data_IF_396559567513
#
_entry.id   IF_396559567513
#
_cell.length_a   1.000
_cell.length_b   1.000
_cell.length_c   1.000
_cell.angle_alpha   90.00
_cell.angle_beta   90.00
_cell.angle_gamma   90.00
#
_symmetry.space_group_name_H-M   'P 1'
#
loop_
_entity.id
_entity.type
_entity.pdbx_description
1 polymer ?
#
# COMPACT_ATOMS: atom_id res chain seq x y z
N UNK A 1 27.46 -12.84 28.25
CA UNK A 1 26.52 -11.96 28.86
C UNK A 1 25.35 -11.72 28.56
N UNK A 2 24.36 -12.23 29.66
CA UNK A 2 22.83 -12.48 29.42
C UNK A 2 22.08 -11.97 28.71
N UNK A 3 21.14 -12.92 27.67
CA UNK A 3 20.06 -12.76 26.80
C UNK A 3 19.08 -11.79 27.86
N UNK A 4 18.27 -10.62 27.56
CA UNK A 4 16.98 -10.74 27.50
C UNK A 4 16.07 -11.63 26.68
N UNK A 5 15.68 -12.65 27.00
CA UNK A 5 15.07 -13.48 26.43
C UNK A 5 13.87 -13.65 25.65
N UNK A 6 13.47 -12.48 26.06
CA UNK A 6 12.53 -11.83 25.16
C UNK A 6 12.51 -10.86 23.32
N UNK A 7 11.67 -11.57 22.57
CA UNK A 7 11.90 -10.95 21.03
C UNK A 7 11.65 -9.23 21.50
N UNK A 8 12.19 -8.73 20.11
CA UNK A 8 11.52 -7.30 20.12
C UNK A 8 10.54 -7.24 19.66
N UNK A 9 9.47 -8.25 18.61
CA UNK A 9 8.41 -8.78 18.59
C UNK A 9 7.19 -8.37 20.36
N UNK A 10 7.60 -9.90 20.75
CA UNK A 10 6.84 -9.88 22.04
C UNK A 10 6.99 -8.15 23.02
N UNK A 11 8.19 -7.43 22.90
CA UNK A 11 8.38 -6.37 23.80
C UNK A 11 7.14 -5.62 23.33
N UNK A 12 7.28 -5.37 22.01
CA UNK A 12 6.24 -4.26 21.10
C UNK A 12 4.65 -4.82 21.74
N UNK A 13 4.48 -6.54 21.20
CA UNK A 13 2.82 -6.76 22.17
C UNK A 13 2.63 -6.36 23.55
N UNK A 14 3.67 -6.63 24.06
CA UNK A 14 3.21 -6.17 25.36
C UNK A 14 2.59 -5.13 25.55
N UNK A 15 3.46 -4.10 25.47
CA UNK A 15 3.59 -2.66 25.31
C UNK A 15 2.61 -2.13 24.68
N UNK A 16 2.30 -2.89 23.65
CA UNK A 16 0.95 -1.74 22.45
C UNK A 16 -0.35 -2.48 23.29
N UNK A 17 -0.44 -3.89 23.21
CA UNK A 17 -1.50 -4.98 23.57
C UNK A 17 -2.86 -4.41 22.50
N UNK A 18 -3.97 -3.78 23.43
CA UNK A 18 -5.38 -4.21 22.90
C UNK A 18 -5.44 -2.69 21.08
N UNK A 19 -4.23 -1.87 21.44
CA UNK A 19 -4.30 -1.32 20.54
C UNK A 19 -3.79 -1.69 19.06
N UNK A 20 -3.18 -3.30 19.02
CA UNK A 20 -3.07 -3.47 17.93
C UNK A 20 -3.82 -4.57 17.52
N UNK A 21 -4.33 -4.41 16.12
CA UNK A 21 -5.18 -5.00 15.51
C UNK A 21 -4.87 -6.88 15.43
N UNK A 22 -3.71 -7.34 15.17
CA UNK A 22 -2.98 -8.56 15.53
C UNK A 22 -1.76 -8.67 16.16
N UNK A 23 -1.23 -9.61 15.88
CA UNK A 23 0.36 -9.91 16.43
C UNK A 23 1.20 -9.28 15.52
N UNK A 24 2.36 -8.54 16.28
CA UNK A 24 3.39 -8.20 15.18
C UNK A 24 3.95 -9.44 13.91
N UNK A 25 3.91 -8.85 13.09
CA UNK A 25 3.91 -9.72 11.54
C UNK A 25 5.67 -9.23 11.53
N UNK A 26 6.05 -10.63 11.68
CA UNK A 26 7.67 -10.98 11.39
C UNK A 26 8.05 -11.79 10.01
N UNK A 27 8.59 -10.93 9.34
CA UNK A 27 9.30 -11.26 7.87
C UNK A 27 10.17 -11.17 7.16
N UNK A 28 10.64 -11.69 7.27
CA UNK A 28 12.21 -11.60 6.84
C UNK A 28 13.21 -10.27 7.54
N UNK A 29 13.18 -10.34 8.71
CA UNK A 29 13.67 -9.51 9.72
C UNK A 29 13.28 -8.31 9.61
N UNK A 30 12.21 -7.78 9.19
CA UNK A 30 11.11 -6.85 9.31
C UNK A 30 9.86 -6.87 9.94
N UNK A 31 9.72 -6.02 11.03
CA UNK A 31 8.14 -6.49 11.55
C UNK A 31 7.47 -5.11 11.01
N UNK A 32 6.63 -5.52 10.94
CA UNK A 32 4.88 -5.19 10.88
C UNK A 32 3.81 -4.87 11.89
N UNK A 33 3.37 -3.43 12.29
CA UNK A 33 2.54 -3.56 13.41
C UNK A 33 1.09 -3.39 12.82
N UNK A 34 -0.08 -3.86 12.90
CA UNK A 34 -1.60 -3.44 12.49
C UNK A 34 -1.75 -2.87 13.04
N UNK A 35 -2.19 -1.37 13.27
CA UNK A 35 -2.48 -0.82 14.08
C UNK A 35 -4.02 0.15 14.04
N UNK A 36 -5.02 0.11 14.82
CA UNK A 36 -6.13 0.57 14.64
C UNK A 36 -6.26 2.01 14.74
N UNK A 37 -7.27 2.61 13.55
CA UNK A 37 -7.23 4.24 13.34
C UNK A 37 -7.27 4.95 15.12
N UNK A 38 -7.75 4.42 15.21
CA UNK A 38 -8.11 5.16 16.90
C UNK A 38 -6.76 5.16 18.00
N UNK A 39 -5.92 4.81 17.56
CA UNK A 39 -5.06 4.36 18.39
C UNK A 39 -3.52 4.73 17.41
N UNK A 40 -3.71 5.18 16.66
CA UNK A 40 -3.00 5.63 15.52
C UNK A 40 -1.17 6.62 15.60
N UNK A 41 -2.19 7.74 16.07
CA UNK A 41 -1.54 8.77 16.66
C UNK A 41 -0.93 8.49 18.06
N UNK A 42 -1.81 7.79 18.78
CA UNK A 42 -1.10 7.31 20.21
C UNK A 42 0.40 6.16 19.85
N UNK A 43 0.24 4.85 19.08
CA UNK A 43 1.17 4.74 18.91
C UNK A 43 2.41 4.96 18.75
N UNK A 44 2.13 5.87 17.48
CA UNK A 44 3.19 6.80 16.59
C UNK A 44 4.09 7.77 17.89
N UNK A 45 3.27 8.16 18.67
CA UNK A 45 3.72 9.12 19.61
C UNK A 45 4.94 8.31 21.17
N UNK A 46 4.02 7.30 20.98
CA UNK A 46 5.20 5.98 21.94
C UNK A 46 5.96 5.11 21.34
N UNK A 47 5.73 5.24 20.16
CA UNK A 47 7.30 4.29 19.76
C UNK A 47 8.47 5.55 19.22
N UNK A 48 8.12 7.06 18.74
CA UNK A 48 8.58 8.04 19.16
C UNK A 48 9.52 8.34 20.02
N UNK A 49 8.95 8.66 21.50
CA UNK A 49 9.02 9.05 22.57
C UNK A 49 9.84 7.92 23.73
N UNK A 50 9.56 6.58 24.15
CA UNK A 50 9.73 5.46 24.87
C UNK A 50 11.24 5.45 24.36
N UNK A 51 12.04 5.55 25.53
CA UNK A 51 13.96 5.15 25.31
C UNK A 51 13.79 3.69 24.61
N UNK A 52 12.93 3.27 24.98
CA UNK A 52 13.39 1.43 24.71
C UNK A 52 12.99 1.30 23.32
N UNK A 53 12.27 1.72 22.52
CA UNK A 53 11.73 2.21 21.16
C UNK A 53 12.53 3.24 20.12
N UNK A 54 12.59 4.16 20.88
CA UNK A 54 13.09 5.88 20.28
C UNK A 54 12.99 5.60 18.91
N UNK A 55 11.78 5.33 17.78
CA UNK A 55 11.83 6.14 16.49
C UNK A 55 11.72 7.27 16.10
N UNK A 56 12.96 7.79 16.07
CA UNK A 56 13.16 9.06 15.79
C UNK A 56 13.06 9.35 14.50
N UNK A 57 13.08 8.92 13.46
CA UNK A 57 13.02 9.50 12.42
C UNK A 57 11.78 8.61 11.64
N UNK A 58 11.20 9.06 10.78
CA UNK A 58 9.89 8.88 10.03
C UNK A 58 10.99 8.76 8.58
N UNK A 59 10.99 7.31 7.81
CA UNK A 59 11.82 7.59 6.63
C UNK A 59 10.32 7.42 5.73
N UNK A 60 9.85 7.08 5.53
CA UNK A 60 8.54 7.00 4.44
C UNK A 60 7.03 6.60 5.69
N UNK A 61 6.09 7.52 4.55
CA UNK A 61 4.48 7.01 4.24
C UNK A 61 4.18 7.28 3.27
N UNK A 62 3.69 5.71 2.81
CA UNK A 62 2.75 5.59 1.89
C UNK A 62 1.19 4.46 2.04
N UNK A 63 0.63 5.40 0.94
CA UNK A 63 -1.23 4.56 0.75
C UNK A 63 -0.72 3.22 -0.04
N UNK A 64 -1.87 2.28 0.65
CA UNK A 64 -1.96 1.47 -0.11
C UNK A 64 -3.08 0.60 -0.75
N UNK A 65 -3.47 0.59 -1.88
CA UNK A 65 -5.01 -0.06 -2.37
C UNK A 65 -4.88 -1.20 -2.68
N UNK A 66 -5.55 -2.02 -1.51
CA UNK A 66 -5.77 -3.59 -1.50
C UNK A 66 -6.83 -4.59 -2.44
N UNK A 67 -7.53 -3.40 -3.08
CA UNK A 67 -8.63 -3.59 -4.17
C UNK A 67 -7.99 -4.47 -5.00
N UNK A 68 -8.82 -6.16 -4.82
CA UNK A 68 -8.31 -7.16 -5.81
C UNK A 68 -6.90 -7.92 -5.02
N UNK A 69 -6.60 -7.69 -3.48
CA UNK A 69 -5.43 -8.57 -3.47
C UNK A 69 -5.79 -9.56 -3.25
N UNK A 70 -4.72 -10.71 -3.69
CA UNK A 70 -4.39 -12.24 -3.54
C UNK A 70 -5.05 -12.19 -4.61
N UNK A 71 -5.81 -11.87 -5.35
CA UNK A 71 -6.64 -12.15 -6.72
C UNK A 71 -5.11 -12.55 -7.94
N UNK A 72 -5.24 -13.29 -8.97
CA UNK A 72 -4.85 -13.31 -10.13
C UNK A 72 -5.80 -13.60 -11.67
N UNK A 73 -5.06 -13.11 -12.56
CA UNK A 73 -5.72 -13.20 -13.49
C UNK A 73 -5.40 -14.61 -14.21
N UNK A 74 -4.31 -15.14 -13.90
CA UNK A 74 -3.84 -16.21 -14.51
C UNK A 74 -4.31 -17.50 -13.93
N UNK A 75 -5.02 -18.35 -14.00
CA UNK A 75 -5.71 -19.93 -13.13
C UNK A 75 -4.74 -20.68 -13.52
N UNK A 76 -3.80 -21.00 -13.02
CA UNK A 76 -2.78 -22.12 -12.54
C UNK A 76 -3.47 -23.68 -12.22
N UNK A 77 -4.43 -23.72 -12.02
CA UNK A 77 -5.04 -24.78 -11.92
C UNK A 77 -5.47 -26.26 -12.55
N UNK A 78 -6.17 -25.67 -13.81
CA UNK A 78 -6.70 -26.62 -14.73
C UNK A 78 -5.71 -26.29 -16.05
N UNK A 79 -4.37 -26.04 -16.05
CA UNK A 79 -3.64 -25.23 -17.73
C UNK A 79 -2.70 -26.28 -17.83
N UNK A 80 -2.65 -26.89 -19.09
CA UNK A 80 -1.87 -27.88 -19.43
C UNK A 80 -0.19 -27.20 -19.92
N UNK A 81 0.89 -27.69 -19.25
CA UNK A 81 2.15 -26.95 -19.77
C UNK A 81 2.40 -26.26 -20.89
N UNK A 82 1.18 -26.47 -22.10
CA UNK A 82 1.51 -26.25 -23.25
C UNK A 82 0.42 -24.94 -23.64
N UNK A 83 0.78 -24.05 -23.47
CA UNK A 83 -0.49 -22.72 -23.66
C UNK A 83 -0.19 -21.80 -22.89
N UNK A 84 1.03 -20.53 -23.48
CA UNK A 84 1.04 -19.61 -22.73
C UNK A 84 0.43 -18.46 -22.74
N UNK A 85 -1.52 -18.94 -23.13
CA UNK A 85 -2.18 -17.70 -23.01
C UNK A 85 -3.35 -18.40 -22.94
N UNK A 86 -3.70 -19.44 -22.82
CA UNK A 86 -5.12 -20.21 -22.93
C UNK A 86 -5.92 -19.86 -21.21
N UNK A 87 -4.85 -19.55 -19.85
CA UNK A 87 -5.27 -19.88 -18.83
C UNK A 87 -5.30 -18.59 -18.32
N UNK A 88 -5.78 -17.37 -19.17
CA UNK A 88 -5.86 -15.74 -18.55
C UNK A 88 -7.70 -15.60 -18.21
N UNK A 89 -8.06 -15.51 -17.32
CA UNK A 89 -9.79 -15.58 -17.14
C UNK A 89 -9.66 -13.88 -16.64
N UNK A 90 -9.79 -12.70 -17.19
CA UNK A 90 -10.48 -11.45 -16.62
C UNK A 90 -10.29 -10.71 -17.93
N UNK A 91 -10.63 -10.32 -18.22
CA UNK A 91 -11.11 -8.51 -18.62
C UNK A 91 -11.28 -7.46 -17.84
N UNK A 92 -10.71 -7.77 -16.45
CA UNK A 92 -10.90 -6.13 -15.65
C UNK A 92 -9.92 -6.20 -14.52
N UNK A 93 -8.90 -7.17 -15.11
CA UNK A 93 -7.77 -7.36 -14.17
C UNK A 93 -6.97 -5.73 -14.33
N UNK A 94 -5.82 -5.39 -13.35
CA UNK A 94 -5.29 -4.33 -13.34
C UNK A 94 -5.07 -3.51 -14.67
N UNK A 95 -5.10 -2.34 -15.40
CA UNK A 95 -4.82 -2.02 -16.59
C UNK A 95 -5.68 -2.61 -17.70
N UNK A 96 -6.40 -3.45 -17.73
CA UNK A 96 -7.41 -3.87 -18.79
C UNK A 96 -8.56 -3.63 -18.48
N UNK A 97 -8.83 -2.41 -18.53
CA UNK A 97 -10.31 -1.84 -18.48
C UNK A 97 -10.41 -0.29 -18.34
N UNK A 98 -11.66 -0.23 -18.74
CA UNK A 98 -12.15 1.37 -19.33
C UNK A 98 -12.25 2.21 -18.17
N UNK A 99 -12.64 3.29 -18.03
CA UNK A 99 -13.26 4.17 -17.15
C UNK A 99 -14.49 3.40 -16.59
N UNK A 100 -15.49 3.33 -17.41
CA UNK A 100 -16.83 2.53 -17.74
C UNK A 100 -16.64 1.32 -17.09
N UNK A 101 -15.77 0.00 -17.19
CA UNK A 101 -15.57 -1.08 -16.72
C UNK A 101 -14.64 -1.21 -15.63
N UNK A 102 -14.73 -0.30 -15.07
CA UNK A 102 -13.62 -0.64 -13.64
C UNK A 102 -14.29 -1.27 -12.81
N UNK A 103 -13.01 -1.92 -12.04
CA UNK A 103 -13.43 -2.89 -10.78
C UNK A 103 -13.66 -1.97 -9.97
N UNK A 104 -15.23 -2.53 -9.43
CA UNK A 104 -16.10 -2.01 -7.78
C UNK A 104 -15.55 -2.81 -6.82
N UNK A 105 -15.02 -4.03 -7.21
CA UNK A 105 -15.10 -4.75 -5.77
C UNK A 105 -14.58 -4.39 -4.38
N UNK A 106 -14.93 -4.62 -3.50
CA UNK A 106 -15.69 -4.26 -1.89
C UNK A 106 -14.14 -5.34 -1.23
N UNK A 107 -13.57 -6.29 -1.62
CA UNK A 107 -12.44 -7.20 -1.36
C UNK A 107 -11.19 -6.88 -1.23
N UNK A 108 -10.08 -7.26 -0.26
CA UNK A 108 -10.62 -7.00 1.26
C UNK A 108 -11.44 -6.05 1.79
N UNK A 109 -12.40 -6.57 3.21
CA UNK A 109 -12.88 -5.25 3.39
C UNK A 109 -11.74 -4.14 4.03
N UNK A 110 -11.57 -3.08 4.23
CA UNK A 110 -10.57 -1.68 4.23
C UNK A 110 -9.60 -1.55 3.10
N UNK A 111 -10.18 -1.29 1.57
CA UNK A 111 -9.26 -1.37 0.72
C UNK A 111 -8.26 -0.18 0.78
N UNK A 112 -8.27 1.03 1.90
CA UNK A 112 -7.13 1.70 1.83
C UNK A 112 -6.51 1.53 3.20
N UNK A 113 -4.91 1.29 2.72
CA UNK A 113 -4.26 2.02 4.35
C UNK A 113 -3.31 2.62 3.94
N UNK A 114 -2.49 3.08 4.87
CA UNK A 114 -1.81 4.30 5.46
C UNK A 114 -0.15 2.94 6.06
N UNK A 115 0.74 3.04 5.20
CA UNK A 115 1.78 2.64 6.04
C UNK A 115 3.42 3.79 6.10
N UNK A 116 3.32 3.39 7.10
CA UNK A 116 4.89 4.49 8.07
C UNK A 116 5.82 3.62 8.15
N UNK A 117 7.13 4.20 7.26
CA UNK A 117 8.63 3.22 7.74
C UNK A 117 9.13 4.11 8.72
N UNK A 118 9.80 3.57 9.95
CA UNK A 118 9.96 3.86 10.72
C UNK A 118 11.42 3.51 11.28
N UNK A 119 12.87 4.60 11.55
CA UNK A 119 14.17 3.67 12.20
C UNK A 119 14.28 4.69 13.22
N UNK A 120 14.96 3.93 13.86
CA UNK A 120 15.59 3.86 15.17
C UNK A 120 16.37 4.30 15.14
N UNK A 121 17.33 5.73 14.82
CA UNK A 121 19.24 5.49 15.28
C UNK A 121 20.00 4.97 16.67
N UNK A 122 19.11 5.52 17.53
CA UNK A 122 19.88 5.12 18.74
C UNK A 122 19.89 3.33 18.89
N UNK A 123 18.88 2.43 18.54
CA UNK A 123 18.64 1.18 18.55
C UNK A 123 18.83 0.49 17.23
N UNK A 124 19.71 1.02 15.88
CA UNK A 124 19.72 0.61 14.48
C UNK A 124 18.62 -0.37 14.31
N UNK A 125 17.64 -0.07 14.36
CA UNK A 125 16.37 -0.94 14.17
C UNK A 125 15.30 -0.42 13.02
N UNK A 126 14.73 -0.86 12.25
CA UNK A 126 13.02 -0.63 11.54
C UNK A 126 12.23 -1.23 11.98
N UNK A 127 11.37 -0.47 11.84
CA UNK A 127 9.79 -0.80 12.22
C UNK A 127 8.46 -0.31 10.80
N UNK A 128 7.82 -1.15 10.53
CA UNK A 128 6.59 -0.83 9.93
C UNK A 128 5.48 -0.66 10.71
N UNK A 129 4.54 0.64 10.18
CA UNK A 129 3.32 0.13 10.85
C UNK A 129 2.48 0.74 10.31
N UNK A 130 1.26 -0.19 10.00
CA UNK A 130 0.48 -0.35 9.19
C UNK A 130 -0.78 0.00 9.68
N UNK A 131 -1.81 1.06 9.25
CA UNK A 131 -3.07 1.34 9.71
C UNK A 131 -4.27 1.65 8.08
N UNK A 132 -5.37 1.02 8.63
CA UNK A 132 -6.09 0.72 7.59
C UNK A 132 -7.28 1.72 7.62
N UNK A 133 -7.70 2.78 6.95
CA UNK A 133 -8.80 3.34 6.91
C UNK A 133 -10.81 2.68 7.10
N UNK A 134 -11.00 3.08 7.72
CA UNK A 134 -12.40 2.68 8.28
C UNK A 134 -13.60 2.17 7.23
N UNK A 135 -13.31 3.55 6.52
CA UNK A 135 -14.61 3.42 5.26
C UNK A 135 -13.80 3.68 3.88
N UNK A 136 -13.87 3.14 2.86
CA UNK A 136 -13.34 2.83 1.38
C UNK A 136 -13.84 3.58 0.90
N UNK A 137 -15.20 5.14 0.45
CA UNK A 137 -15.77 5.34 0.09
C UNK A 137 -14.93 7.07 0.66
N UNK A 138 -14.26 7.47 1.76
CA UNK A 138 -14.10 8.51 2.43
C UNK A 138 -12.97 7.65 3.02
N UNK A 139 -11.81 7.09 2.64
CA UNK A 139 -10.90 7.14 3.48
C UNK A 139 -9.74 7.47 4.60
N UNK A 140 -10.51 8.02 5.58
CA UNK A 140 -9.46 9.16 6.65
C UNK A 140 -8.92 8.05 7.80
N UNK A 141 -7.87 9.33 7.60
CA UNK A 141 -6.68 8.90 9.25
C UNK A 141 -5.83 10.03 9.39
N UNK A 142 -5.76 9.78 10.55
CA UNK A 142 -5.14 11.02 11.47
C UNK A 142 -3.38 11.34 11.12
N UNK A 143 -3.69 12.47 10.70
CA UNK A 143 -2.26 13.11 10.61
C UNK A 143 -1.26 12.87 11.53
N UNK A 144 0.26 12.18 11.20
CA UNK A 144 1.14 12.55 12.20
C UNK A 144 2.14 13.56 12.38
N UNK A 145 1.95 14.62 11.39
CA UNK A 145 2.74 15.36 11.34
C UNK A 145 3.24 16.37 12.41
N UNK A 146 2.44 16.11 13.78
CA UNK A 146 2.28 16.53 15.39
C UNK A 146 3.37 15.43 15.41
N UNK A 147 3.63 14.15 15.27
CA UNK A 147 4.65 12.81 15.56
C UNK A 147 6.17 13.10 15.48
N UNK A 148 5.72 13.27 13.76
CA UNK A 148 6.96 13.52 12.64
C UNK A 148 7.11 14.56 11.94
N UNK A 149 7.63 15.82 11.97
CA UNK A 149 6.60 16.96 11.09
C UNK A 149 7.31 17.03 9.39
N UNK A 150 7.97 15.91 9.01
CA UNK A 150 8.62 15.07 7.54
C UNK A 150 7.69 14.66 7.06
N UNK A 151 6.28 14.19 7.81
CA UNK A 151 5.75 13.59 7.12
C UNK A 151 4.59 14.51 6.29
N UNK A 152 4.93 15.81 5.76
CA UNK A 152 3.79 16.51 5.96
C UNK A 152 4.04 16.15 3.82
N UNK A 153 4.86 16.13 3.63
CA UNK A 153 5.10 15.74 1.95
C UNK A 153 4.64 14.40 1.57
N UNK A 154 4.99 13.16 2.45
CA UNK A 154 4.56 11.95 2.38
C UNK A 154 2.70 11.94 2.36
N UNK A 155 1.99 12.05 3.68
CA UNK A 155 0.87 12.64 3.89
C UNK A 155 0.18 13.49 2.50
N UNK A 156 0.47 14.14 1.72
CA UNK A 156 -0.14 15.21 0.82
C UNK A 156 0.38 14.02 -0.57
N UNK A 157 1.30 13.44 -0.80
CA UNK A 157 1.59 12.54 -1.94
C UNK A 157 0.22 11.08 -1.71
N UNK A 158 0.01 10.67 -0.57
CA UNK A 158 -0.42 9.63 -0.34
C UNK A 158 -2.10 9.97 -0.82
N UNK A 159 -2.46 11.38 -0.50
CA UNK A 159 -3.87 11.98 -0.31
C UNK A 159 -3.44 12.00 -1.79
N UNK A 160 -3.06 12.68 -3.08
CA UNK A 160 -3.00 12.77 -4.41
C UNK A 160 -3.20 11.44 -5.16
N UNK A 161 -1.97 10.46 -4.82
CA UNK A 161 -2.45 9.11 -5.84
C UNK A 161 -3.06 7.88 -5.36
N UNK A 162 -3.72 8.02 -3.68
CA UNK A 162 -4.39 7.24 -3.34
C UNK A 162 -5.79 7.71 -2.64
N UNK A 163 -5.99 9.24 -2.63
CA UNK A 163 -7.07 9.89 -2.10
C UNK A 163 -7.28 9.66 -0.63
N UNK A 164 -6.21 9.36 0.04
CA UNK A 164 -6.54 9.15 1.85
C UNK A 164 -5.93 10.58 2.23
N UNK A 165 -7.23 10.94 2.96
CA UNK A 165 -7.50 12.12 3.61
C UNK A 165 -7.02 11.86 4.80
N UNK A 166 -6.00 13.41 5.65
CA UNK A 166 -4.82 13.23 6.57
C UNK A 166 -6.13 14.07 7.38
N UNK A 167 -6.35 13.41 8.81
CA UNK A 167 -7.27 14.45 9.39
C UNK A 167 -5.98 15.57 10.56
N UNK A 168 -6.48 16.52 9.91
CA UNK A 168 -5.22 17.79 11.19
C UNK A 168 -3.88 17.98 10.26
N UNK A 169 -4.14 17.56 9.28
CA UNK A 169 -2.92 18.04 8.04
C UNK A 169 -3.16 19.83 7.97
N UNK A 170 -2.18 20.38 7.65
CA UNK A 170 -2.27 22.02 7.70
C UNK A 170 -2.69 22.48 6.06
N UNK A 171 -1.91 21.71 4.91
CA UNK A 171 -2.29 21.91 3.84
C UNK A 171 -2.38 20.96 2.86
N UNK A 172 -3.08 20.33 2.96
CA UNK A 172 -3.75 19.22 2.36
C UNK A 172 -4.38 19.18 0.78
N UNK A 173 -3.25 19.43 -0.07
CA UNK A 173 -3.43 19.81 -1.65
C UNK A 173 -2.61 18.10 -2.36
N UNK A 174 -3.19 17.94 -3.48
CA UNK A 174 -2.13 17.30 -4.81
C UNK A 174 -1.02 17.86 -4.99
N UNK A 175 -0.20 17.30 -5.17
CA UNK A 175 1.74 17.77 -5.40
C UNK A 175 2.02 17.18 -6.31
N UNK A 176 2.09 15.64 -6.77
CA UNK A 176 2.56 15.25 -7.97
C UNK A 176 1.13 15.52 -9.17
N UNK A 177 0.60 15.57 -9.35
CA UNK A 177 -0.83 14.99 -10.52
C UNK A 177 -1.25 16.53 -10.79
N UNK A 178 -1.73 16.90 -12.18
CA UNK A 178 -1.85 18.02 -12.59
C UNK A 178 -2.92 18.85 -11.80
N UNK A 179 -2.82 20.17 -12.05
CA UNK A 179 -3.73 21.29 -11.00
C UNK A 179 -5.35 21.08 -11.31
N UNK A 180 -5.73 20.49 -12.46
CA UNK A 180 -7.31 19.89 -12.76
C UNK A 180 -7.44 18.38 -13.00
N UNK A 181 -6.57 17.81 -12.57
CA UNK A 181 -6.38 16.35 -12.25
C UNK A 181 -7.79 15.55 -11.60
N UNK A 182 -8.44 14.77 -12.67
CA UNK A 182 -9.29 14.34 -11.55
C UNK A 182 -9.67 12.79 -11.85
N UNK A 183 -9.68 12.31 -9.96
CA UNK A 183 -9.41 10.96 -9.59
C UNK A 183 -7.90 10.81 -8.86
N UNK A 184 -7.50 9.62 -9.11
CA UNK A 184 -6.04 9.24 -7.89
C UNK A 184 -5.49 8.04 -8.78
N UNK A 185 -4.32 8.28 -9.08
CA UNK A 185 -3.67 7.85 -9.83
C UNK A 185 -3.09 6.21 -9.91
N UNK A 186 -3.48 5.76 -8.82
CA UNK A 186 -2.51 4.42 -8.13
C UNK A 186 -3.54 3.76 -7.48
N UNK A 187 -5.22 3.94 -7.52
CA UNK A 187 -5.91 2.92 -7.11
C UNK A 187 -6.15 2.21 -8.45
N UNK A 188 -6.49 0.88 -8.07
CA UNK A 188 -6.70 0.00 -8.86
C UNK A 188 -7.89 0.19 -9.86
N UNK A 189 -8.55 0.80 -9.62
CA UNK A 189 -10.07 1.24 -10.28
C UNK A 189 -9.80 2.46 -10.76
N UNK A 190 -8.61 2.80 -11.27
CA UNK A 190 -8.04 3.86 -12.11
C UNK A 190 -7.20 3.60 -13.12
N UNK A 191 -7.49 3.52 -14.47
CA UNK A 191 -7.12 3.31 -16.09
C UNK A 191 -5.68 3.37 -16.02
N UNK A 192 -4.94 2.74 -16.74
CA UNK A 192 -3.46 3.02 -16.49
C UNK A 192 -3.41 3.90 -17.54
N UNK A 193 -4.11 4.13 -19.01
CA UNK A 193 -4.08 5.56 -19.89
C UNK A 193 -4.68 6.16 -19.02
N UNK A 194 -5.44 6.74 -18.07
CA UNK A 194 -6.23 7.92 -17.49
C UNK A 194 -7.07 8.01 -18.43
N UNK A 195 -8.23 8.83 -18.05
CA UNK A 195 -9.37 9.53 -18.18
C UNK A 195 -8.91 10.64 -19.99
N UNK A 196 -7.80 11.36 -19.88
CA UNK A 196 -7.86 12.75 -20.59
C UNK A 196 -6.03 12.86 -20.86
N UNK A 197 -6.51 13.04 -22.49
CA UNK A 197 -4.99 13.28 -22.73
C UNK A 197 -4.68 14.82 -23.50
N UNK A 198 -3.48 15.53 -23.29
CA UNK A 198 -3.42 17.00 -23.98
C UNK A 198 -2.98 16.87 -25.10
N UNK A 199 -3.65 17.98 -26.23
CA UNK A 199 -3.44 18.10 -27.36
C UNK A 199 -3.55 19.88 -27.61
N UNK A 200 -1.82 20.22 -28.27
CA UNK A 200 -2.33 21.51 -28.86
C UNK A 200 -2.88 21.71 -29.62
N UNK A 201 -4.11 22.55 -29.50
CA UNK A 201 -4.88 23.55 -30.95
C UNK A 201 -4.76 24.86 -31.10
N UNK A 202 -4.02 24.97 -32.09
CA UNK A 202 -3.47 25.88 -33.06
C UNK A 202 -4.10 27.04 -33.18
N UNK A 203 -5.56 26.65 -33.45
CA UNK A 203 -6.75 28.02 -33.11
C UNK A 203 -7.35 28.22 -32.16
N UNK A 204 -7.03 27.54 -31.43
CA UNK A 204 -7.23 28.49 -29.75
C UNK A 204 -6.06 28.68 -29.02
N UNK A 205 -4.74 28.88 -29.69
CA UNK A 205 -3.21 29.15 -29.15
C UNK A 205 -3.21 28.65 -27.66
N UNK A 206 -3.37 27.46 -27.41
CA UNK A 206 -3.81 26.91 -26.45
C UNK A 206 -3.46 24.72 -26.30
N UNK A 207 -2.95 24.91 -24.93
CA UNK A 207 -2.95 23.27 -24.73
C UNK A 207 -4.86 22.98 -24.04
N UNK A 208 -5.35 21.74 -25.08
CA UNK A 208 -6.58 21.19 -24.66
C UNK A 208 -6.76 20.17 -24.02
N UNK A 209 -7.39 19.39 -23.32
CA UNK A 209 -7.53 18.40 -22.67
C UNK A 209 -8.39 17.64 -23.25
N UNK A 210 -8.41 16.42 -23.82
CA UNK A 210 -9.66 16.03 -24.68
C UNK A 210 -9.44 14.75 -24.12
N UNK A 211 -10.80 13.19 -24.22
CA UNK A 211 -10.94 12.58 -23.93
C UNK A 211 -9.46 11.11 -24.48
N UNK A 212 -8.96 10.38 -23.75
CA UNK A 212 -8.16 9.53 -24.56
C UNK A 212 -9.12 8.44 -25.47
N UNK A 213 -8.20 8.01 -26.55
CA UNK A 213 -8.64 7.18 -27.59
C UNK A 213 -8.02 6.38 -27.63
N UNK A 214 -7.09 5.65 -26.85
CA UNK A 214 -6.01 4.54 -27.30
C UNK A 214 -6.41 3.17 -26.51
N UNK A 215 -6.55 2.10 -26.75
CA UNK A 215 -6.79 1.09 -26.31
C UNK A 215 -5.68 0.62 -25.79
N UNK A 216 -6.04 0.54 -24.32
CA UNK A 216 -5.28 -0.48 -23.00
C UNK A 216 -5.03 -2.04 -23.66
N UNK A 217 -3.71 -2.01 -24.16
CA UNK A 217 -2.83 -2.94 -24.48
C UNK A 217 -1.92 -3.66 -22.91
N UNK A 218 -2.14 -4.84 -22.39
CA UNK A 218 -1.17 -4.91 -21.01
C UNK A 218 -1.16 -6.64 -21.66
N UNK A 219 0.50 -6.32 -21.87
CA UNK A 219 1.42 -7.59 -22.36
C UNK A 219 1.31 -9.10 -21.22
N UNK A 220 1.30 -8.76 -20.16
CA UNK A 220 1.33 -9.87 -19.21
C UNK A 220 0.46 -9.50 -18.63
N UNK A 221 -0.17 -10.95 -17.97
CA UNK A 221 -1.72 -11.32 -17.19
C UNK A 221 -0.91 -11.17 -15.67
N UNK A 222 -1.80 -10.48 -14.72
CA UNK A 222 -1.05 -11.09 -13.43
C UNK A 222 -1.24 -12.19 -12.74
N UNK A 223 -0.09 -12.57 -12.53
CA UNK A 223 -0.14 -14.05 -12.07
C UNK A 223 0.63 -14.16 -10.59
N UNK A 224 -0.16 -14.25 -9.97
CA UNK A 224 0.81 -15.44 -8.26
C UNK A 224 1.21 -16.28 -8.51
N UNK A 225 2.70 -16.57 -8.31
CA UNK A 225 3.52 -17.07 -8.03
C UNK A 225 3.66 -18.04 -7.05
N UNK A 226 3.30 -18.80 -6.88
CA UNK A 226 4.43 -19.50 -5.60
C UNK A 226 6.18 -20.15 -6.02
N UNK A 227 6.46 -19.37 -5.29
CA UNK A 227 8.28 -19.49 -5.88
C UNK A 227 8.80 -20.75 -5.35
N UNK A 228 8.58 -21.96 -6.23
CA UNK A 228 9.14 -23.27 -6.18
C UNK A 228 10.54 -23.27 -5.30
N UNK A 229 11.63 -22.55 -5.24
CA UNK A 229 12.76 -22.83 -4.92
C UNK A 229 12.36 -22.70 -3.33
N UNK A 230 11.65 -22.41 -2.49
CA UNK A 230 11.65 -22.10 -0.94
C UNK A 230 11.04 -23.42 -0.78
N UNK A 231 10.09 -23.97 -1.32
CA UNK A 231 9.37 -25.14 -1.58
C UNK A 231 10.01 -26.42 -1.54
N UNK A 232 10.85 -26.31 -2.67
CA UNK A 232 12.48 -27.72 -2.69
C UNK A 232 13.11 -27.45 -1.62
N UNK A 233 13.85 -25.94 -0.94
CA UNK A 233 14.36 -26.19 0.39
C UNK A 233 13.82 -26.60 1.77
N UNK A 234 12.55 -26.48 1.59
CA UNK A 234 11.66 -26.63 2.89
C UNK A 234 11.40 -28.36 2.90
N UNK A 235 11.75 -28.95 1.68
CA UNK A 235 10.97 -30.40 1.49
C UNK A 235 12.55 -31.30 1.57
N UNK A 236 13.57 -30.25 1.28
CA UNK A 236 15.15 -30.88 1.50
C UNK A 236 15.52 -30.71 2.82
N UNK A 237 14.83 -30.03 3.47
CA UNK A 237 14.91 -30.25 5.45
C UNK A 237 14.42 -31.03 5.55
N UNK A 238 12.92 -31.22 5.36
CA UNK A 238 12.25 -32.39 6.29
C UNK A 238 12.24 -33.83 5.85
N UNK A 239 13.33 -33.97 5.09
CA UNK A 239 13.54 -35.05 4.40
C UNK A 239 14.94 -35.33 5.20
N UNK A 240 15.79 -34.84 5.56
CA UNK A 240 17.06 -35.07 6.54
C UNK A 240 16.87 -34.67 7.87
N UNK A 241 15.91 -34.90 8.67
CA UNK A 241 15.36 -35.36 10.23
C UNK A 241 14.29 -36.84 9.71
#
# INVERSE_FOLDING_TARGET
MSESSVSFADRLKARLGERLLADPIERLAEITLEVAVEHWVEVARLLRDEPEFRFEQLIDLCGVDYLGYGQAEWDTTDVSSEGFSRGVEGRHGPGRFTWADRPLGNEPPRRFAAVAHLLSLRHNRRLRIRCHAPDDGLPIVPSLIEVWPAVNWFEREAFDLFGIVFEGHPDLRRILTDYGFVGHPFRKDFPLIGNVGVRYAPDKRRVVYEPVSIEPRVGVPRTIRHDSRFQQAAGEQARKD
#
